data_IF_838231515457
#
_entry.id   IF_838231515457
#
_cell.length_a   1.000
_cell.length_b   1.000
_cell.length_c   1.000
_cell.angle_alpha   90.00
_cell.angle_beta   90.00
_cell.angle_gamma   90.00
#
_symmetry.space_group_name_H-M   'P 1'
#
loop_
_entity.id
_entity.type
_entity.pdbx_description
1 polymer ?
#
# COMPACT_ATOMS: atom_id res chain seq x y z
N UNK A 1 23.33 -13.00 5.87
CA UNK A 1 22.93 -12.09 6.57
C UNK A 1 23.24 -11.10 5.05
N UNK A 2 24.57 -11.14 4.50
CA UNK A 2 25.00 -10.48 3.38
C UNK A 2 24.30 -10.68 2.33
N UNK A 3 23.34 -11.42 1.67
CA UNK A 3 22.30 -11.66 1.21
C UNK A 3 21.14 -10.78 1.34
N UNK A 4 20.87 -10.60 2.57
CA UNK A 4 19.37 -10.03 3.37
C UNK A 4 19.94 -8.61 3.63
N UNK A 5 21.23 -7.74 3.70
CA UNK A 5 21.55 -6.77 3.51
C UNK A 5 21.76 -5.97 2.30
N UNK A 6 21.83 -6.93 1.14
CA UNK A 6 21.77 -6.62 -0.23
C UNK A 6 20.00 -6.30 -0.69
N UNK A 7 19.26 -7.11 -0.43
CA UNK A 7 18.21 -7.32 -0.46
C UNK A 7 16.89 -6.04 0.16
N UNK A 8 17.64 -5.68 1.34
CA UNK A 8 17.15 -4.74 1.92
C UNK A 8 17.59 -3.18 1.05
N UNK A 9 18.92 -2.99 0.89
CA UNK A 9 19.38 -2.18 0.28
C UNK A 9 19.09 -1.65 -1.11
N UNK A 10 18.46 -3.42 -1.97
CA UNK A 10 17.99 -3.07 -3.12
C UNK A 10 16.23 -2.65 -3.21
N UNK A 11 15.53 -2.88 -2.23
CA UNK A 11 14.63 -2.74 -1.92
C UNK A 11 14.33 -0.71 -1.68
N UNK A 12 15.09 -0.52 -0.42
CA UNK A 12 14.74 0.40 -0.23
C UNK A 12 15.16 2.09 -1.88
N UNK A 13 16.82 1.47 -2.44
CA UNK A 13 16.68 2.25 -3.59
C UNK A 13 15.62 2.23 -5.07
N UNK A 14 14.70 0.79 -5.07
CA UNK A 14 13.64 0.97 -5.49
C UNK A 14 12.41 1.91 -5.02
N UNK A 15 12.13 1.73 -3.51
CA UNK A 15 11.27 3.10 -3.19
C UNK A 15 12.27 4.07 -3.39
N UNK A 16 13.56 4.19 -3.24
CA UNK A 16 13.61 5.75 -3.86
C UNK A 16 13.34 6.53 -4.96
N UNK A 17 13.69 5.34 -6.36
CA UNK A 17 13.13 5.53 -7.25
C UNK A 17 11.58 5.86 -7.89
N UNK A 18 10.73 4.81 -6.88
CA UNK A 18 9.33 5.05 -6.89
C UNK A 18 8.78 6.61 -6.32
N UNK A 19 10.01 7.05 -5.28
CA UNK A 19 9.55 8.63 -4.96
C UNK A 19 9.79 9.44 -5.46
N UNK A 20 10.83 9.22 -6.18
CA UNK A 20 11.28 10.20 -7.27
C UNK A 20 10.01 10.47 -8.34
N UNK A 21 9.85 9.37 -8.94
CA UNK A 21 9.18 9.20 -9.94
C UNK A 21 7.87 9.78 -9.50
N UNK A 22 7.29 9.78 -8.05
CA UNK A 22 5.73 10.00 -7.49
C UNK A 22 6.16 11.98 -7.62
N UNK A 23 7.14 12.43 -7.29
CA UNK A 23 7.64 13.67 -7.25
C UNK A 23 7.73 14.32 -8.87
N UNK A 24 7.82 13.58 -9.47
CA UNK A 24 8.09 14.43 -10.90
C UNK A 24 7.01 14.22 -11.89
N UNK A 25 5.58 13.61 -10.91
CA UNK A 25 4.07 13.43 -11.98
C UNK A 25 3.90 14.94 -11.15
N UNK A 26 2.78 15.61 -12.49
CA UNK A 26 2.09 16.90 -12.27
C UNK A 26 1.27 17.16 -10.95
N UNK A 27 1.49 17.87 -10.44
CA UNK A 27 0.61 18.20 -9.46
C UNK A 27 0.47 19.53 -9.13
N UNK A 28 -0.56 20.49 -9.05
CA UNK A 28 -0.77 22.08 -8.38
C UNK A 28 0.40 22.55 -7.36
N UNK A 29 0.77 23.74 -7.48
CA UNK A 29 2.31 24.12 -7.06
C UNK A 29 2.38 24.12 -5.38
N UNK A 30 1.34 24.21 -5.01
CA UNK A 30 1.18 23.45 -3.40
C UNK A 30 1.81 22.27 -2.85
N UNK A 31 0.46 21.21 -3.72
CA UNK A 31 1.29 19.54 -3.66
C UNK A 31 2.50 19.53 -3.98
N UNK A 32 3.05 20.12 -5.44
CA UNK A 32 4.35 19.81 -5.61
C UNK A 32 5.14 20.10 -5.26
N UNK A 33 5.50 21.47 -4.43
CA UNK A 33 6.27 21.28 -3.44
C UNK A 33 6.68 20.94 -2.02
N UNK A 34 4.97 20.15 -1.47
CA UNK A 34 5.15 18.91 -0.30
C UNK A 34 5.87 17.96 -0.65
N UNK A 35 5.13 17.17 -2.41
CA UNK A 35 5.76 15.79 -2.77
C UNK A 35 6.82 15.85 -2.67
N UNK A 36 7.76 17.08 -3.44
CA UNK A 36 9.08 17.38 -3.29
C UNK A 36 9.81 17.22 -2.21
N UNK A 37 9.71 17.85 -0.84
CA UNK A 37 10.14 18.02 -0.07
C UNK A 37 10.27 16.55 0.40
N UNK A 38 9.12 15.94 0.50
CA UNK A 38 8.90 14.06 1.30
C UNK A 38 9.75 13.16 0.37
N UNK A 39 9.77 13.34 -0.94
CA UNK A 39 10.68 12.48 -1.57
C UNK A 39 12.00 12.71 -1.43
N UNK A 40 12.22 14.26 -1.38
CA UNK A 40 13.69 14.39 -1.16
C UNK A 40 14.43 14.13 0.51
N UNK A 41 13.68 13.89 1.36
CA UNK A 41 13.49 13.70 2.66
C UNK A 41 13.40 11.97 2.76
N UNK A 42 13.11 11.23 1.90
CA UNK A 42 12.90 9.73 1.88
C UNK A 42 14.18 9.31 0.95
N UNK A 43 14.51 10.19 -0.19
CA UNK A 43 15.69 9.35 -0.82
C UNK A 43 16.76 10.07 0.07
N UNK A 44 17.03 10.69 0.49
CA UNK A 44 18.20 11.19 1.31
C UNK A 44 18.26 10.02 2.78
N UNK A 45 16.90 9.67 3.25
CA UNK A 45 17.29 8.64 4.32
C UNK A 45 17.93 7.22 3.36
N UNK A 46 17.20 7.10 2.18
CA UNK A 46 17.66 5.88 1.44
C UNK A 46 19.35 5.61 1.19
N UNK A 47 19.63 6.66 0.89
CA UNK A 47 21.39 7.44 0.09
C UNK A 47 22.05 6.96 1.60
N UNK A 48 21.53 7.64 2.66
CA UNK A 48 21.78 7.04 3.77
C UNK A 48 22.33 5.84 4.25
N UNK A 49 21.28 5.23 4.77
CA UNK A 49 21.02 3.82 4.82
C UNK A 49 22.02 2.67 3.97
N UNK A 50 21.56 3.02 3.03
CA UNK A 50 22.30 2.42 1.62
C UNK A 50 24.34 2.27 2.15
N UNK A 51 24.33 3.34 1.67
CA UNK A 51 25.61 3.76 1.97
C UNK A 51 26.46 2.97 3.35
N UNK A 52 25.60 3.57 4.39
CA UNK A 52 26.17 2.53 5.70
C UNK A 52 26.04 1.62 5.48
N UNK A 53 25.13 0.64 5.34
CA UNK A 53 25.15 -0.66 5.13
C UNK A 53 26.16 -1.08 4.41
N UNK A 54 26.75 -0.95 3.22
CA UNK A 54 27.76 -1.10 2.61
C UNK A 54 28.77 -1.45 3.14
N UNK A 55 29.06 -0.01 3.27
CA UNK A 55 30.70 0.75 3.99
C UNK A 55 31.16 -0.38 5.60
N UNK A 56 30.02 -0.55 6.39
CA UNK A 56 30.02 -1.07 7.36
C UNK A 56 31.34 -3.09 6.92
N UNK A 57 31.12 -3.45 5.94
CA UNK A 57 31.62 -4.84 5.21
C UNK A 57 31.79 -4.44 3.94
N UNK A 58 32.79 -3.37 3.22
CA UNK A 58 32.69 -3.48 1.92
C UNK A 58 33.13 -4.81 1.03
N UNK A 59 34.28 -5.18 1.37
CA UNK A 59 34.65 -6.80 1.42
C UNK A 59 33.62 -8.00 1.07
N UNK A 60 32.52 -7.86 2.02
CA UNK A 60 31.83 -9.04 2.01
C UNK A 60 30.75 -9.16 0.48
N UNK A 61 30.57 -7.75 -0.14
CA UNK A 61 30.24 -7.23 -0.91
C UNK A 61 31.31 -7.29 -2.64
N UNK A 62 31.92 -7.77 -2.23
CA UNK A 62 33.36 -7.08 -3.03
C UNK A 62 33.70 -5.66 -3.74
N UNK A 63 33.45 -4.75 -2.90
CA UNK A 63 33.94 -3.83 -3.06
C UNK A 63 34.97 -3.39 -1.87
N UNK A 64 35.48 -1.68 -2.15
CA UNK A 64 36.44 -1.34 -1.35
C UNK A 64 35.49 -0.20 -1.29
N UNK A 65 36.67 0.49 0.09
CA UNK A 65 35.99 1.37 0.48
C UNK A 65 35.59 3.44 -0.74
N UNK A 66 36.45 2.94 -1.65
CA UNK A 66 37.46 3.84 -3.03
C UNK A 66 35.57 3.68 -3.70
N UNK A 67 35.13 2.54 -3.55
CA UNK A 67 33.34 2.29 -4.69
C UNK A 67 32.81 3.04 -3.73
N UNK A 68 32.69 3.33 -2.63
CA UNK A 68 31.77 4.00 -2.04
C UNK A 68 32.21 5.45 -1.42
N UNK A 69 32.33 6.14 -2.42
CA UNK A 69 32.06 7.64 -2.10
C UNK A 69 31.11 8.48 -1.50
N UNK A 70 31.28 9.30 -0.45
CA UNK A 70 30.96 10.33 0.30
C UNK A 70 30.10 11.21 -0.08
N UNK A 71 29.78 10.77 -1.75
CA UNK A 71 29.33 12.25 -2.33
C UNK A 71 27.41 12.37 -1.99
N UNK A 72 27.01 11.52 -1.13
CA UNK A 72 25.57 11.86 -1.11
C UNK A 72 25.55 12.55 0.19
N UNK A 73 26.24 13.24 0.89
CA UNK A 73 26.59 13.94 2.26
C UNK A 73 26.20 15.01 2.43
N UNK A 74 26.21 15.89 1.05
CA UNK A 74 25.41 17.34 1.34
C UNK A 74 24.36 17.14 0.17
N UNK A 75 23.56 16.08 0.03
CA UNK A 75 22.33 15.88 0.18
C UNK A 75 21.62 15.42 1.55
N UNK A 76 22.31 14.44 2.18
CA UNK A 76 21.73 13.84 3.33
C UNK A 76 21.82 15.10 3.86
N UNK A 77 22.39 15.90 4.35
CA UNK A 77 23.08 16.88 5.18
C UNK A 77 21.77 18.42 4.78
N UNK A 78 21.55 18.42 3.56
CA UNK A 78 20.50 19.54 3.29
C UNK A 78 19.11 18.83 3.49
N UNK A 79 18.43 17.33 3.33
CA UNK A 79 17.19 17.17 3.13
C UNK A 79 16.93 16.26 4.39
N UNK A 80 18.20 16.02 5.27
CA UNK A 80 17.67 15.43 6.82
C UNK A 80 17.76 16.43 7.69
N UNK A 81 18.26 17.61 7.41
CA UNK A 81 18.22 18.73 8.30
C UNK A 81 17.39 18.70 9.00
N UNK A 82 17.40 19.81 10.47
CA UNK A 82 16.25 19.70 11.35
C UNK A 82 15.15 21.09 10.52
N UNK A 83 15.57 21.69 9.99
CA UNK A 83 15.22 22.30 9.30
C UNK A 83 14.15 21.79 8.09
N UNK A 84 14.65 21.18 7.45
CA UNK A 84 13.76 20.43 6.14
C UNK A 84 12.81 19.40 6.96
N UNK A 85 13.05 19.38 7.95
CA UNK A 85 12.30 17.74 8.33
C UNK A 85 11.30 18.62 9.41
N UNK A 86 11.65 19.83 10.07
CA UNK A 86 10.45 20.70 11.04
C UNK A 86 9.55 21.28 9.68
N UNK A 87 10.21 21.62 8.18
CA UNK A 87 9.19 22.24 7.14
C UNK A 87 8.50 21.45 6.67
N UNK A 88 8.83 20.09 6.15
CA UNK A 88 7.97 18.88 6.49
C UNK A 88 6.95 18.46 6.95
N UNK A 89 6.92 18.36 8.32
CA UNK A 89 6.06 18.88 9.48
C UNK A 89 5.11 19.78 9.64
N UNK A 90 5.55 20.77 9.28
CA UNK A 90 4.96 22.19 9.03
C UNK A 90 3.61 21.99 8.14
N UNK A 91 3.97 21.54 6.96
CA UNK A 91 3.48 21.59 5.75
C UNK A 91 2.51 20.43 5.91
N UNK A 92 2.83 19.06 6.78
CA UNK A 92 2.16 18.00 6.88
C UNK A 92 0.55 18.83 7.77
N UNK A 93 0.56 19.35 8.65
CA UNK A 93 0.01 19.96 9.76
C UNK A 93 -0.77 21.15 9.87
N UNK A 94 -0.25 22.03 8.25
CA UNK A 94 -0.97 22.88 8.12
C UNK A 94 -2.06 22.47 7.17
N UNK A 95 -1.89 21.41 6.81
CA UNK A 95 -3.26 20.24 5.90
C UNK A 95 -3.90 19.42 6.75
N UNK A 96 -4.34 19.81 8.25
CA UNK A 96 -4.63 18.60 8.87
C UNK A 96 -4.27 17.27 9.02
N UNK A 97 -2.77 16.92 8.40
CA UNK A 97 -2.11 14.97 8.36
C UNK A 97 -2.74 15.05 7.31
N UNK A 98 -3.11 15.48 6.25
CA UNK A 98 -3.21 15.11 5.07
C UNK A 98 -2.06 14.83 4.09
N UNK A 99 -1.53 13.82 3.67
CA UNK A 99 -0.28 13.75 2.53
C UNK A 99 -0.58 14.68 1.27
N UNK A 100 0.16 14.58 0.49
CA UNK A 100 -0.05 15.18 -0.88
C UNK A 100 -0.61 13.71 -1.53
N UNK A 101 -1.39 14.76 -2.91
CA UNK A 101 -1.87 13.93 -4.11
C UNK A 101 -1.52 12.25 -4.43
N UNK A 102 -2.31 11.22 -4.33
CA UNK A 102 -1.90 9.81 -4.45
C UNK A 102 -1.46 9.38 -5.82
N UNK A 103 -2.40 10.29 -7.00
CA UNK A 103 -2.45 10.32 -8.22
C UNK A 103 -3.46 9.59 -8.66
N UNK A 104 -4.30 8.81 -7.77
CA UNK A 104 -5.07 7.43 -8.08
C UNK A 104 -5.93 7.89 -9.29
N UNK A 105 -6.40 7.50 -10.28
CA UNK A 105 -7.51 7.78 -11.30
C UNK A 105 -8.93 8.10 -10.77
N UNK A 106 -9.89 8.55 -11.19
CA UNK A 106 -10.82 8.68 -10.96
C UNK A 106 -12.24 7.77 -9.96
N UNK A 107 -11.96 6.26 -11.00
CA UNK A 107 -12.71 5.37 -10.25
C UNK A 107 -11.71 4.72 -8.94
N UNK A 108 -10.89 5.11 -8.84
CA UNK A 108 -9.77 4.60 -7.47
C UNK A 108 -10.23 5.38 -6.36
N UNK A 109 -10.36 6.64 -7.18
CA UNK A 109 -10.47 7.80 -5.78
C UNK A 109 -11.95 7.88 -5.20
N UNK A 110 -12.95 7.20 -6.51
CA UNK A 110 -14.24 7.01 -5.66
C UNK A 110 -14.12 5.80 -4.87
N UNK A 111 -13.91 5.23 -5.13
CA UNK A 111 -13.50 3.41 -4.50
C UNK A 111 -12.95 3.77 -3.12
N UNK A 112 -11.54 4.33 -3.18
CA UNK A 112 -11.10 4.98 -1.75
C UNK A 112 -12.49 5.87 -0.70
N UNK A 113 -12.94 6.68 -1.57
CA UNK A 113 -13.55 7.28 -0.57
C UNK A 113 -14.75 6.55 0.15
N UNK A 114 -15.13 5.55 -0.82
CA UNK A 114 -16.35 4.95 -0.48
C UNK A 114 -15.92 3.92 0.57
N UNK A 115 -15.01 3.60 0.66
CA UNK A 115 -14.54 2.20 1.66
C UNK A 115 -14.02 2.82 2.93
N UNK A 116 -13.10 4.21 2.82
CA UNK A 116 -12.72 5.14 3.98
C UNK A 116 -14.07 5.32 4.44
N UNK A 117 -15.18 5.93 3.76
CA UNK A 117 -16.43 6.24 5.13
C UNK A 117 -16.81 4.74 5.54
N UNK A 118 -17.46 3.86 4.36
CA UNK A 118 -17.61 2.43 5.28
C UNK A 118 -16.76 1.91 6.97
N UNK A 119 -15.20 2.05 6.38
CA UNK A 119 -14.57 2.16 7.48
C UNK A 119 -14.73 3.01 8.91
N UNK A 120 -15.03 3.75 8.14
CA UNK A 120 -14.99 4.95 9.61
C UNK A 120 -16.46 4.54 9.94
N UNK A 121 -17.75 4.68 9.57
CA UNK A 121 -19.25 4.26 10.23
C UNK A 121 -18.77 2.76 10.64
N UNK A 122 -18.81 2.26 10.15
CA UNK A 122 -19.22 0.64 10.50
C UNK A 122 -17.66 -0.26 10.99
N UNK A 123 -16.58 0.21 10.56
CA UNK A 123 -15.70 -0.73 11.24
C UNK A 123 -15.58 0.16 12.48
N UNK A 124 -14.84 1.28 12.66
CA UNK A 124 -13.90 1.80 13.31
C UNK A 124 -14.95 1.89 15.19
N UNK A 125 -16.37 2.00 14.74
CA UNK A 125 -17.07 1.92 16.16
C UNK A 125 -17.10 0.71 16.75
N UNK A 126 -16.56 -0.73 16.15
CA UNK A 126 -16.88 -1.88 16.39
C UNK A 126 -15.27 -2.39 16.79
N UNK A 127 -14.67 -1.39 16.84
CA UNK A 127 -13.06 -2.26 16.10
C UNK A 127 -12.66 -2.85 17.61
N UNK A 128 -12.98 -1.74 18.45
CA UNK A 128 -12.43 -1.79 20.20
C UNK A 128 -13.32 -3.03 20.62
N UNK A 129 -14.44 -3.17 20.80
CA UNK A 129 -15.17 -4.09 21.47
C UNK A 129 -14.77 -5.70 20.74
N UNK A 130 -14.31 -5.74 19.57
CA UNK A 130 -14.20 -6.94 18.50
C UNK A 130 -13.02 -7.75 19.25
N UNK A 131 -11.86 -6.60 19.93
CA UNK A 131 -10.99 -6.69 19.70
C UNK A 131 -10.82 -7.32 21.23
N UNK A 132 -11.47 -6.28 22.30
CA UNK A 132 -11.25 -6.53 23.87
C UNK A 132 -12.29 -7.87 24.19
N UNK A 133 -13.08 -7.79 23.28
CA UNK A 133 -14.21 -9.22 24.21
C UNK A 133 -13.96 -10.35 23.16
N UNK A 134 -12.80 -10.26 22.11
CA UNK A 134 -12.52 -11.95 21.82
C UNK A 134 -13.79 -11.75 20.78
N UNK A 135 -14.16 -11.20 20.26
CA UNK A 135 -15.37 -11.19 19.23
C UNK A 135 -15.00 -12.11 17.74
N UNK A 136 -15.91 -12.93 17.27
CA UNK A 136 -15.75 -12.65 15.52
C UNK A 136 -16.05 -11.66 14.93
N UNK A 137 -15.69 -11.29 13.62
CA UNK A 137 -15.94 -10.01 12.86
C UNK A 137 -17.49 -9.87 12.92
N UNK A 138 -18.00 -8.97 13.06
CA UNK A 138 -19.52 -8.88 13.11
C UNK A 138 -20.55 -8.97 11.26
N UNK A 139 -21.19 -9.67 11.44
CA UNK A 139 -21.86 -9.69 10.36
C UNK A 139 -22.50 -8.73 9.70
N UNK A 140 -22.50 -7.46 10.65
CA UNK A 140 -23.20 -5.87 9.63
C UNK A 140 -21.66 -5.40 9.03
N UNK A 141 -20.64 -6.19 9.27
CA UNK A 141 -19.41 -5.44 8.54
C UNK A 141 -19.04 -6.82 7.29
N UNK A 142 -19.23 -7.84 7.35
CA UNK A 142 -19.19 -8.64 6.02
C UNK A 142 -20.54 -8.32 5.23
N UNK A 143 -21.58 -8.31 5.83
CA UNK A 143 -22.62 -7.97 4.79
C UNK A 143 -22.46 -6.70 4.21
N UNK A 144 -22.26 -5.81 4.68
CA UNK A 144 -22.09 -4.46 4.56
C UNK A 144 -20.61 -4.40 3.23
N UNK A 145 -20.05 -4.95 3.70
CA UNK A 145 -18.76 -5.42 2.39
C UNK A 145 -19.49 -6.40 1.38
N UNK A 146 -20.18 -7.12 1.31
CA UNK A 146 -20.89 -8.06 0.53
C UNK A 146 -21.58 -7.29 -0.70
N UNK A 147 -22.60 -6.09 0.00
CA UNK A 147 -23.07 -5.29 -0.58
C UNK A 147 -22.54 -4.15 -1.32
N UNK A 148 -21.38 -3.51 -0.93
CA UNK A 148 -20.21 -2.92 -1.44
C UNK A 148 -19.63 -4.00 -2.35
N UNK A 149 -19.71 -5.09 -2.91
CA UNK A 149 -19.11 -6.26 -4.02
C UNK A 149 -17.44 -5.90 -3.75
N UNK A 150 -17.40 -5.90 -2.28
CA UNK A 150 -15.95 -5.99 -2.33
C UNK A 150 -15.14 -7.24 -2.26
N UNK A 151 -15.81 -8.43 -2.11
CA UNK A 151 -15.25 -9.43 -2.35
C UNK A 151 -14.71 -10.11 -3.56
N UNK A 152 -15.87 -9.09 -4.47
CA UNK A 152 -15.82 -9.60 -6.10
C UNK A 152 -14.61 -8.31 -6.93
N UNK A 153 -13.92 -8.00 -5.94
CA UNK A 153 -12.67 -7.12 -6.28
C UNK A 153 -11.49 -7.42 -7.23
N UNK A 154 -11.33 -8.48 -7.24
CA UNK A 154 -10.26 -9.54 -7.81
C UNK A 154 -10.93 -10.61 -8.61
N UNK A 155 -12.29 -10.69 -8.61
CA UNK A 155 -12.78 -11.79 -9.56
C UNK A 155 -13.41 -11.07 -11.06
N UNK A 156 -12.83 -11.90 -12.05
CA UNK A 156 -13.30 -10.89 -13.72
C UNK A 156 -14.51 -11.11 -13.62
N UNK A 157 -14.76 -10.17 -14.26
CA UNK A 157 -16.46 -9.95 -14.53
C UNK A 157 -16.98 -10.98 -15.35
N UNK A 158 -16.51 -11.98 -16.31
CA UNK A 158 -16.77 -12.85 -16.51
C UNK A 158 -17.24 -14.16 -15.90
N UNK A 159 -16.62 -13.88 -14.49
CA UNK A 159 -17.52 -14.92 -13.55
C UNK A 159 -18.10 -13.91 -12.17
N UNK A 160 -18.54 -13.02 -12.75
CA UNK A 160 -19.68 -11.92 -12.10
C UNK A 160 -18.91 -10.85 -10.92
N UNK A 161 -17.49 -10.97 -11.00
CA UNK A 161 -16.65 -10.09 -9.82
C UNK A 161 -16.68 -8.67 -10.77
N UNK A 162 -15.85 -7.76 -10.20
CA UNK A 162 -15.70 -6.13 -10.28
C UNK A 162 -14.15 -5.77 -11.24
N UNK A 163 -13.30 -6.55 -11.36
CA UNK A 163 -12.09 -7.26 -11.98
C UNK A 163 -12.50 -7.09 -14.06
N UNK A 164 -11.49 -6.22 -14.61
CA UNK A 164 -11.84 -6.24 -15.87
C UNK A 164 -11.38 -7.74 -16.48
N UNK A 165 -12.13 -8.30 -17.58
CA UNK A 165 -11.30 -9.27 -18.02
C UNK A 165 -10.53 -9.46 -18.51
N UNK A 166 -9.68 -8.23 -19.50
CA UNK A 166 -8.54 -7.52 -20.35
C UNK A 166 -7.22 -7.94 -19.65
N UNK A 167 -6.88 -7.33 -18.10
CA UNK A 167 -6.25 -7.04 -17.69
C UNK A 167 -5.85 -7.15 -16.13
N UNK A 168 -5.15 -7.52 -15.17
CA UNK A 168 -5.35 -7.67 -13.82
C UNK A 168 -5.27 -6.17 -13.07
N UNK A 169 -6.09 -5.26 -12.33
CA UNK A 169 -6.33 -4.41 -11.55
C UNK A 169 -6.02 -4.53 -9.79
N UNK A 170 -4.60 -4.98 -9.91
CA UNK A 170 -4.76 -5.38 -8.28
C UNK A 170 -4.69 -3.86 -7.38
N UNK A 171 -4.47 -2.65 -8.29
CA UNK A 171 -4.87 -1.21 -7.52
C UNK A 171 -5.97 -1.22 -6.50
N UNK A 172 -7.03 -1.43 -7.33
CA UNK A 172 -8.39 -1.34 -6.54
C UNK A 172 -8.36 -2.30 -5.11
N UNK A 173 -7.71 -3.56 -5.42
CA UNK A 173 -7.59 -4.70 -4.21
C UNK A 173 -6.56 -3.42 -3.10
N UNK A 174 -5.69 -2.98 -3.48
CA UNK A 174 -4.66 -2.21 -2.63
C UNK A 174 -5.34 -1.08 -1.74
N UNK A 175 -5.91 -0.38 -2.79
CA UNK A 175 -7.02 1.03 -1.60
C UNK A 175 -7.74 0.68 -0.87
N UNK A 176 -8.75 -0.48 -1.31
CA UNK A 176 -9.90 -0.97 -0.62
C UNK A 176 -9.04 -1.53 1.20
N UNK A 177 -7.91 -2.32 0.85
CA UNK A 177 -7.11 -3.09 1.57
C UNK A 177 -6.46 -2.19 2.54
N UNK A 178 -6.02 -0.94 2.23
CA UNK A 178 -5.57 0.21 2.91
C UNK A 178 -6.82 0.80 3.76
N UNK A 179 -7.64 1.23 3.21
CA UNK A 179 -8.77 1.86 3.82
C UNK A 179 -9.21 1.17 5.08
N UNK A 180 -9.74 -0.56 4.69
CA UNK A 180 -10.46 -1.39 5.84
C UNK A 180 -9.33 -1.15 6.91
N UNK A 181 -7.53 -1.60 6.46
CA UNK A 181 -7.18 -1.67 7.66
C UNK A 181 -6.92 -0.63 8.67
N UNK A 182 -6.95 0.66 8.00
CA UNK A 182 -7.11 2.00 8.55
C UNK A 182 -7.67 2.12 10.09
N UNK A 183 -9.21 1.45 9.86
CA UNK A 183 -10.19 1.24 10.64
C UNK A 183 -9.56 -0.19 11.66
N UNK A 184 -9.37 -0.99 10.77
CA UNK A 184 -9.29 -2.87 11.72
C UNK A 184 -8.65 -3.50 10.64
N UNK A 185 -7.20 -4.10 10.77
CA UNK A 185 -6.50 -4.83 10.25
C UNK A 185 -7.90 -6.22 10.43
N UNK A 186 -7.81 -6.72 11.71
CA UNK A 186 -8.30 -7.68 12.13
C UNK A 186 -9.41 -7.81 12.13
N UNK A 187 -10.67 -6.80 12.21
CA UNK A 187 -12.26 -6.80 11.64
C UNK A 187 -12.79 -6.78 10.63
N UNK A 188 -11.89 -5.84 9.49
CA UNK A 188 -12.23 -5.84 8.26
C UNK A 188 -11.12 -5.87 7.36
N UNK A 189 -9.89 -5.86 7.28
CA UNK A 189 -8.54 -5.28 6.50
C UNK A 189 -8.05 -6.55 5.81
N UNK A 190 -8.40 -7.57 6.09
CA UNK A 190 -7.91 -9.40 6.23
C UNK A 190 -9.11 -9.86 5.23
N UNK A 191 -10.20 -9.39 5.24
CA UNK A 191 -11.30 -10.37 4.53
C UNK A 191 -11.48 -10.32 3.41
N UNK A 192 -10.81 -8.90 2.65
CA UNK A 192 -10.43 -9.27 1.11
C UNK A 192 -9.63 -9.96 0.66
N UNK A 193 -8.46 -9.45 1.41
CA UNK A 193 -7.06 -10.48 0.94
C UNK A 193 -6.93 -11.99 0.78
N UNK A 194 -8.02 -12.66 1.33
CA UNK A 194 -8.40 -14.32 1.25
C UNK A 194 -9.05 -14.53 0.30
N UNK A 195 -9.82 -14.10 0.07
CA UNK A 195 -10.43 -14.28 -1.18
C UNK A 195 -9.82 -14.13 -2.45
N UNK A 196 -9.12 -13.24 -2.59
CA UNK A 196 -8.02 -12.71 -3.30
C UNK A 196 -6.91 -13.68 -3.30
N UNK A 197 -6.49 -14.17 -2.75
CA UNK A 197 -5.04 -15.36 -2.78
C UNK A 197 -5.82 -16.32 -3.18
N UNK A 198 -7.43 -16.82 -3.04
CA UNK A 198 -7.77 -18.34 -3.55
C UNK A 198 -8.50 -17.78 -5.23
N UNK A 199 -8.91 -16.79 -5.61
CA UNK A 199 -9.31 -16.15 -6.72
C UNK A 199 -8.15 -16.57 -7.78
N UNK A 200 -6.92 -15.67 -7.47
CA UNK A 200 -5.77 -15.67 -7.91
C UNK A 200 -4.83 -17.31 -8.44
N UNK A 201 -5.02 -17.84 -7.37
CA UNK A 201 -4.88 -19.32 -7.32
C UNK A 201 -5.75 -20.08 -8.32
N UNK A 202 -6.90 -19.72 -8.12
CA UNK A 202 -7.52 -20.74 -9.46
C UNK A 202 -7.39 -20.27 -10.76
N UNK A 203 -7.08 -18.56 -11.08
CA UNK A 203 -7.11 -18.25 -12.34
C UNK A 203 -5.95 -18.99 -12.84
N UNK A 204 -5.03 -19.02 -11.94
CA UNK A 204 -3.61 -19.37 -12.42
C UNK A 204 -3.25 -20.90 -12.66
N UNK A 205 -4.29 -21.72 -11.80
CA UNK A 205 -3.69 -22.90 -11.62
C UNK A 205 -5.46 -23.84 -11.74
N UNK A 206 -6.16 -23.52 -11.86
CA UNK A 206 -7.39 -24.07 -11.79
C UNK A 206 -8.00 -24.55 -13.17
N UNK A 207 -8.79 -25.92 -13.06
CA UNK A 207 -9.70 -26.16 -14.61
C UNK A 207 -10.44 -25.31 -14.65
N UNK A 208 -11.17 -25.32 -15.98
CA UNK A 208 -12.54 -24.06 -16.45
C UNK A 208 -13.20 -24.79 -15.53
N UNK A 209 -13.70 -25.94 -15.02
CA UNK A 209 -15.04 -26.59 -14.27
C UNK A 209 -14.73 -26.47 -12.51
N UNK A 210 -13.60 -25.60 -12.54
CA UNK A 210 -13.01 -25.15 -10.98
C UNK A 210 -13.57 -24.16 -10.85
N UNK A 211 -13.14 -22.73 -12.03
CA UNK A 211 -13.31 -21.58 -12.05
C UNK A 211 -14.60 -21.14 -12.29
N UNK A 212 -15.10 -22.34 -13.11
CA UNK A 212 -16.62 -21.46 -13.67
C UNK A 212 -18.12 -21.89 -11.98
N UNK A 213 -17.44 -23.04 -11.02
CA UNK A 213 -17.69 -23.38 -10.20
C UNK A 213 -17.47 -22.20 -8.66
N UNK A 214 -16.10 -22.14 -8.70
CA UNK A 214 -15.75 -21.31 -7.54
C UNK A 214 -15.91 -20.07 -7.19
N UNK A 215 -15.55 -19.22 -8.77
CA UNK A 215 -15.44 -17.57 -8.74
C UNK A 215 -16.61 -16.94 -8.73
N UNK A 216 -17.70 -17.84 -8.83
CA UNK A 216 -19.10 -16.88 -8.65
C UNK A 216 -19.46 -16.70 -7.52
N UNK A 217 -18.99 -17.52 -6.48
CA UNK A 217 -19.66 -17.58 -5.06
C UNK A 217 -18.62 -16.83 -4.15
N UNK A 218 -16.96 -16.58 -4.33
CA UNK A 218 -15.82 -15.91 -4.40
C UNK A 218 -16.65 -14.31 -4.31
N UNK A 219 -17.14 -14.19 -5.87
CA UNK A 219 -17.02 -12.43 -6.19
C UNK A 219 -18.33 -11.92 -5.24
N UNK A 220 -19.42 -13.33 -4.76
CA UNK A 220 -20.36 -13.25 -3.97
C UNK A 220 -20.08 -12.91 -2.43
N UNK A 221 -18.79 -13.41 -2.19
CA UNK A 221 -18.82 -13.44 -0.50
C UNK A 221 -19.87 -14.54 -0.04
N UNK A 222 -19.90 -15.63 -1.08
CA UNK A 222 -21.07 -17.04 -0.45
C UNK A 222 -20.50 -17.86 -1.06
N UNK A 223 -19.62 -19.23 -0.41
CA UNK A 223 -19.32 -18.78 0.96
C UNK A 223 -18.36 -17.49 1.28
N UNK A 224 -18.42 -17.40 2.48
CA UNK A 224 -17.12 -16.80 2.75
C UNK A 224 -16.12 -17.60 2.71
N UNK A 225 -14.91 -17.09 2.05
CA UNK A 225 -13.43 -17.49 2.11
C UNK A 225 -12.57 -16.46 2.67
N UNK A 226 -12.93 -16.03 3.92
CA UNK A 226 -12.08 -15.49 4.81
C UNK A 226 -11.35 -15.70 6.02
#
# INVERSE_FOLDING_TARGET
MELYDLAFASAELQCAGAMLDYAERDAPPAERAFKEQLAMAFCAEAAANFHQRLRLRPAAYGLTLADLPDDHVAFTERYLSPAHLAAVGEAFRARDGVLPVDHLDNEKAMIRDTFRQFAEERVAPLAEEVHREDRTVPDAIIDGLRELGCFGLCVPARYGGLQPDEHEDSLGMVVVTEELSRASLGAAGSLITRPEIMVRALLEGGTEEQKQRWLPGLAAGDPLCA
#
